data_IF_335693307936
#
_entry.id   IF_335693307936
#
_cell.length_a   1.000
_cell.length_b   1.000
_cell.length_c   1.000
_cell.angle_alpha   90.00
_cell.angle_beta   90.00
_cell.angle_gamma   90.00
#
_symmetry.space_group_name_H-M   'P 1'
#
loop_
_entity.id
_entity.type
_entity.pdbx_description
1 polymer ?
#
# COMPACT_ATOMS: atom_id res chain seq x y z
N UNK A 1 13.83 4.93 1.41
CA UNK A 1 12.63 5.91 1.68
C UNK A 1 12.01 5.58 3.03
N UNK A 2 11.53 6.48 3.68
CA UNK A 2 10.60 6.44 4.90
C UNK A 2 9.58 5.96 4.53
N UNK A 3 9.03 4.96 5.72
CA UNK A 3 8.15 4.02 5.57
C UNK A 3 7.17 5.01 6.87
N UNK A 4 5.75 4.94 6.55
CA UNK A 4 4.83 5.85 7.76
C UNK A 4 3.81 4.63 7.90
N UNK A 5 3.32 4.23 8.94
CA UNK A 5 2.52 3.29 9.45
C UNK A 5 1.59 4.02 10.61
N UNK A 6 0.13 3.53 10.55
CA UNK A 6 -0.91 4.41 10.76
C UNK A 6 -1.91 3.62 11.05
N UNK A 7 -2.50 3.64 12.27
CA UNK A 7 -4.24 3.14 12.62
C UNK A 7 -4.99 3.91 11.29
N UNK A 8 -5.59 2.32 10.74
CA UNK A 8 -6.48 2.88 9.99
C UNK A 8 -8.15 3.36 10.78
N UNK A 9 -7.96 4.49 11.22
CA UNK A 9 -8.78 5.39 11.38
C UNK A 9 -8.69 6.94 11.38
N UNK A 10 -9.82 7.78 11.34
CA UNK A 10 -9.59 9.11 10.55
C UNK A 10 -8.51 9.87 11.02
N UNK A 11 -7.88 9.56 12.45
CA UNK A 11 -7.17 10.13 13.42
C UNK A 11 -6.39 9.74 12.50
N UNK A 12 -6.00 8.60 12.76
CA UNK A 12 -4.20 7.77 12.14
C UNK A 12 -4.19 8.54 10.42
N UNK A 13 -5.44 8.34 9.75
CA UNK A 13 -5.29 8.89 8.05
C UNK A 13 -4.89 10.06 8.27
N UNK A 14 -5.08 11.21 9.30
CA UNK A 14 -4.99 12.95 8.87
C UNK A 14 -3.00 12.70 9.04
N UNK A 15 -2.69 11.98 9.40
CA UNK A 15 -1.37 11.84 9.51
C UNK A 15 -0.23 11.17 8.19
N UNK A 16 -1.29 10.33 7.43
CA UNK A 16 -0.36 10.31 6.07
C UNK A 16 -0.19 11.13 5.26
N UNK A 17 0.86 10.85 4.78
CA UNK A 17 1.84 12.31 3.85
C UNK A 17 0.54 12.39 2.15
N UNK A 18 0.58 13.91 2.05
CA UNK A 18 -0.45 14.63 0.76
C UNK A 18 0.65 14.51 -0.45
N UNK A 19 1.52 13.50 -0.62
CA UNK A 19 2.19 13.29 -1.66
C UNK A 19 1.82 11.60 -2.22
N UNK A 20 2.88 12.09 -3.52
CA UNK A 20 2.57 10.67 -4.05
C UNK A 20 3.10 9.38 -3.06
N UNK A 21 3.04 7.81 -3.78
CA UNK A 21 3.18 6.98 -3.61
C UNK A 21 2.02 5.97 -2.94
N UNK A 22 2.80 4.70 -2.61
CA UNK A 22 2.20 3.35 -2.51
C UNK A 22 1.50 3.30 -0.64
N UNK A 23 0.34 2.86 -0.84
CA UNK A 23 -0.39 2.86 0.82
C UNK A 23 -0.47 1.17 0.32
N UNK A 24 -0.42 0.72 1.81
CA UNK A 24 -0.56 -1.02 1.96
C UNK A 24 -1.52 -1.42 2.88
N UNK A 25 -2.92 -1.30 2.77
CA UNK A 25 -3.87 -1.93 3.97
C UNK A 25 -3.65 -3.72 4.70
N UNK A 26 -3.67 -3.56 5.57
CA UNK A 26 -3.68 -5.15 6.01
C UNK A 26 -4.35 -4.92 7.94
N UNK A 27 -4.47 -6.14 8.13
CA UNK A 27 -4.49 -6.67 9.54
C UNK A 27 -3.25 -7.43 10.54
N UNK A 28 -2.53 -7.22 11.38
CA UNK A 28 -1.76 -7.90 11.84
C UNK A 28 -0.05 -8.16 10.73
N UNK A 29 0.04 -9.51 10.60
CA UNK A 29 0.97 -9.61 9.39
C UNK A 29 -0.01 -9.83 8.33
N UNK A 30 -1.09 -9.68 7.77
CA UNK A 30 -1.91 -9.46 6.51
C UNK A 30 -2.22 -8.47 6.28
N UNK A 31 -1.21 -8.53 4.60
CA UNK A 31 -2.00 -7.52 3.81
C UNK A 31 -3.26 -7.82 2.59
N UNK A 32 -3.80 -6.64 2.82
CA UNK A 32 -5.27 -7.26 1.97
C UNK A 32 -5.05 -6.55 1.06
N UNK A 33 -4.42 -4.88 0.68
CA UNK A 33 -4.91 -4.56 -0.31
C UNK A 33 -3.34 -3.44 -0.68
N UNK A 34 -3.03 -3.62 -1.86
CA UNK A 34 -1.90 -2.25 -2.05
C UNK A 34 -2.55 -1.72 -3.27
N UNK A 35 -2.30 0.05 -2.65
CA UNK A 35 -2.37 0.70 -4.23
C UNK A 35 -1.49 2.12 -4.06
N UNK A 36 -1.57 2.59 -5.10
CA UNK A 36 -0.73 3.84 -5.86
C UNK A 36 -1.80 4.74 -5.49
N UNK A 37 -1.56 5.92 -5.32
CA UNK A 37 -1.98 7.28 -5.47
C UNK A 37 -1.00 8.77 -5.91
N UNK A 38 -1.47 9.86 -6.37
CA UNK A 38 -0.64 10.59 -6.07
C UNK A 38 -1.16 11.76 -4.65
N UNK A 39 -2.07 11.23 -4.32
CA UNK A 39 -2.66 11.65 -3.29
C UNK A 39 -2.69 10.60 -2.11
N UNK A 40 -1.51 9.91 -1.18
CA UNK A 40 -2.00 8.77 -0.39
C UNK A 40 -3.16 9.56 0.72
N UNK A 41 -3.10 10.23 1.32
CA UNK A 41 -4.14 10.68 2.49
C UNK A 41 -5.71 11.02 2.05
N UNK A 42 -5.59 11.31 0.44
CA UNK A 42 -7.02 11.74 0.13
C UNK A 42 -7.57 10.36 -0.48
N UNK A 43 -6.96 9.56 -0.98
CA UNK A 43 -7.16 8.38 -1.61
C UNK A 43 -7.51 7.69 -0.41
N UNK A 44 -6.57 7.08 0.96
CA UNK A 44 -6.82 6.54 2.07
C UNK A 44 -8.52 7.04 2.38
N UNK A 45 -8.44 8.15 2.61
CA UNK A 45 -10.08 8.85 3.50
C UNK A 45 -11.02 8.07 2.50
N UNK A 46 -11.01 8.31 0.90
CA UNK A 46 -11.79 7.93 0.21
C UNK A 46 -12.63 6.34 0.60
N UNK A 47 -11.33 5.49 0.71
CA UNK A 47 -11.69 4.26 1.47
C UNK A 47 -12.27 3.59 2.02
N UNK A 48 -11.91 4.84 3.47
CA UNK A 48 -12.72 4.47 4.42
C UNK A 48 -14.21 4.60 4.42
N UNK A 49 -14.59 5.81 3.71
CA UNK A 49 -15.87 6.44 3.28
C UNK A 49 -16.66 5.15 2.37
N UNK A 50 -16.11 4.53 1.67
CA UNK A 50 -16.57 3.45 0.76
C UNK A 50 -16.78 2.45 1.75
N UNK A 51 -16.29 2.24 3.24
CA UNK A 51 -16.83 1.45 3.84
C UNK A 51 -15.48 0.09 3.60
N UNK A 52 -14.21 0.63 3.46
CA UNK A 52 -13.28 -0.32 3.36
C UNK A 52 -12.81 -0.93 4.72
N UNK A 53 -12.58 -2.25 4.87
CA UNK A 53 -12.25 -2.55 6.67
C UNK A 53 -10.91 -2.54 6.50
N UNK A 54 -10.02 -2.02 7.74
CA UNK A 54 -8.89 -2.18 7.38
C UNK A 54 -8.04 -2.19 9.05
N UNK A 55 -7.15 -2.71 9.38
CA UNK A 55 -6.16 -2.51 10.82
C UNK A 55 -5.55 -1.33 10.74
N UNK A 56 -4.55 -1.13 10.06
CA UNK A 56 -3.61 -0.24 9.66
C UNK A 56 -3.03 -0.04 8.07
N UNK A 57 -2.69 1.60 7.84
CA UNK A 57 -2.48 1.91 6.68
C UNK A 57 -1.11 1.91 6.80
N UNK A 58 -0.13 1.03 5.93
CA UNK A 58 1.43 1.80 5.75
C UNK A 58 1.53 2.88 4.58
N UNK A 59 2.20 3.38 4.32
CA UNK A 59 2.19 4.54 3.29
C UNK A 59 3.87 4.53 3.01
N UNK A 60 4.35 4.17 1.88
CA UNK A 60 5.98 4.60 0.83
C UNK A 60 5.69 5.90 0.16
N UNK A 61 5.97 7.44 0.69
CA UNK A 61 5.76 8.42 -0.12
C UNK A 61 6.88 7.85 -1.49
N UNK A 62 6.53 8.40 -2.55
CA UNK A 62 7.61 8.71 -3.96
C UNK A 62 7.53 9.95 -4.22
N UNK A 63 8.60 9.90 -5.07
CA UNK A 63 8.84 11.96 -5.73
C UNK A 63 7.83 11.79 -6.55
N UNK A 64 7.32 10.93 -7.72
CA UNK A 64 6.73 11.19 -8.83
C UNK A 64 5.48 10.10 -8.49
N UNK A 65 4.55 10.04 -9.59
CA UNK A 65 2.91 9.18 -9.78
C UNK A 65 4.12 7.82 -10.17
N UNK A 66 4.69 8.28 -11.59
CA UNK A 66 5.20 6.91 -11.81
C UNK A 66 6.46 5.97 -11.15
N UNK A 67 6.53 6.54 -10.25
CA UNK A 67 7.66 5.85 -9.43
C UNK A 67 6.66 5.11 -8.56
N UNK A 68 5.42 5.62 -8.24
CA UNK A 68 4.06 4.71 -6.88
C UNK A 68 3.82 3.94 -7.78
N UNK A 69 3.83 3.87 -9.03
CA UNK A 69 2.61 2.67 -9.94
C UNK A 69 3.68 1.94 -9.80
N UNK A 70 4.94 1.93 -10.74
CA UNK A 70 5.80 1.10 -10.51
C UNK A 70 6.81 0.38 -8.88
N UNK A 71 6.35 0.93 -8.28
CA UNK A 71 6.66 0.32 -6.62
C UNK A 71 5.25 -0.43 -6.36
N UNK A 72 4.30 -0.14 -6.42
CA UNK A 72 2.75 -0.43 -6.74
C UNK A 72 2.79 -2.00 -7.02
N UNK A 73 3.35 -2.27 -8.56
CA UNK A 73 3.32 -3.73 -9.43
C UNK A 73 4.02 -4.49 -8.94
N UNK A 74 5.80 -4.23 -8.31
CA UNK A 74 6.50 -4.71 -7.75
C UNK A 74 6.03 -5.15 -6.58
N UNK A 75 5.42 -4.34 -5.45
CA UNK A 75 4.67 -4.92 -4.34
C UNK A 75 3.38 -5.83 -4.53
N UNK A 76 2.62 -5.44 -5.03
CA UNK A 76 1.72 -6.68 -5.61
C UNK A 76 2.17 -7.97 -6.18
N UNK A 77 3.15 -8.10 -7.29
CA UNK A 77 3.51 -8.85 -7.65
C UNK A 77 3.77 -10.14 -6.30
N UNK A 78 4.98 -9.46 -5.48
CA UNK A 78 5.90 -9.97 -4.26
C UNK A 78 4.88 -10.23 -3.28
N UNK A 79 3.67 -9.85 -3.11
CA UNK A 79 2.95 -9.82 -1.59
C UNK A 79 1.80 -10.23 -1.80
N UNK A 80 1.29 -10.70 -3.48
CA UNK A 80 -0.01 -11.11 -3.75
C UNK A 80 -1.25 -10.80 -2.79
N UNK A 81 -1.34 -9.70 -2.54
CA UNK A 81 -2.78 -9.06 -1.41
C UNK A 81 -4.14 -9.95 -2.36
N UNK A 82 -4.78 -10.68 -1.68
CA UNK A 82 -5.92 -11.27 -1.66
C UNK A 82 -6.67 -9.95 -2.93
N UNK A 83 -7.30 -8.59 -2.25
CA UNK A 83 -8.37 -7.91 -3.10
C UNK A 83 -7.50 -7.37 -4.36
N UNK A 84 -6.07 -7.11 -4.77
CA UNK A 84 -5.76 -6.86 -6.19
C UNK A 84 -6.45 -7.97 -7.22
N UNK A 85 -7.24 -7.38 -7.90
CA UNK A 85 -7.74 -7.94 -8.81
C UNK A 85 -6.58 -8.41 -9.86
N UNK A 86 -5.21 -7.19 -10.14
CA UNK A 86 -4.18 -7.25 -10.75
C UNK A 86 -2.76 -8.44 -10.47
N UNK A 87 -2.99 -8.92 -9.25
CA UNK A 87 -2.13 -9.66 -8.87
C UNK A 87 -1.42 -10.77 -9.84
N UNK A 88 -0.37 -11.39 -10.03
CA UNK A 88 -0.60 -12.66 -11.13
C UNK A 88 -0.87 -13.66 -10.44
N UNK A 89 -0.95 -14.82 -11.47
CA UNK A 89 -1.40 -15.83 -11.07
C UNK A 89 -0.80 -16.82 -10.10
N UNK A 90 0.96 -16.69 -10.11
CA UNK A 90 1.79 -16.90 -9.34
C UNK A 90 2.24 -15.88 -8.72
N UNK A 91 2.56 -15.79 -7.18
CA UNK A 91 3.06 -14.77 -6.60
C UNK A 91 4.76 -15.22 -6.86
N UNK A 92 5.29 -14.69 -7.18
CA UNK A 92 6.67 -14.43 -7.30
C UNK A 92 7.30 -14.18 -5.94
N UNK A 93 8.19 -15.19 -5.58
CA UNK A 93 8.95 -14.43 -4.09
C UNK A 93 10.29 -13.00 -4.67
N UNK A 94 9.68 -11.95 -3.95
CA UNK A 94 9.95 -11.12 -4.28
C UNK A 94 11.71 -11.04 -4.60
N UNK A 95 12.18 -10.08 -5.49
CA UNK A 95 14.09 -10.27 -6.06
C UNK A 95 14.83 -10.22 -4.44
N UNK A 96 13.96 -9.10 -2.94
CA UNK A 96 14.37 -8.75 -1.89
C UNK A 96 14.76 -10.15 -0.94
N UNK A 97 13.56 -10.94 -1.28
CA UNK A 97 13.43 -12.43 -0.90
C UNK A 97 14.93 -13.43 -0.99
N UNK A 98 15.42 -13.37 -2.72
CA UNK A 98 16.00 -14.04 -3.13
C UNK A 98 17.04 -13.90 -3.09
N UNK A 99 17.81 -12.28 -2.36
CA UNK A 99 18.71 -11.95 -2.25
C UNK A 99 19.23 -11.57 -0.89
N UNK A 100 18.29 -12.13 0.31
CA UNK A 100 18.37 -11.71 1.99
C UNK A 100 17.43 -13.03 2.01
N UNK A 101 17.63 -13.67 1.78
CA UNK A 101 16.76 -15.35 2.19
C UNK A 101 18.15 -16.05 2.90
#
# INVERSE_FOLDING_TARGET
MRQIRVNFSPKGIAKLPKSPGVYISGCGKKIDYIGSSGNIRQRVKQQIRNGMDSCYIKAIPTKTRKQAFDLERSLISGKCPPANKAKPRRCKPSLLDQLFG
#
